data_IF_046737932813
#
_entry.id   IF_046737932813
#
_cell.length_a   1.000
_cell.length_b   1.000
_cell.length_c   1.000
_cell.angle_alpha   90.00
_cell.angle_beta   90.00
_cell.angle_gamma   90.00
#
_symmetry.space_group_name_H-M   'P 1'
#
loop_
_entity.id
_entity.type
_entity.pdbx_description
1 polymer ?
#
# COMPACT_ATOMS: atom_id res chain seq x y z
N UNK A 1 6.34 15.32 5.19
CA UNK A 1 4.91 14.25 6.23
C UNK A 1 4.25 15.35 6.83
N UNK A 2 3.10 15.30 6.23
CA UNK A 2 2.18 16.15 7.59
C UNK A 2 1.64 15.59 8.96
N UNK A 3 1.74 16.13 10.19
CA UNK A 3 1.37 15.77 11.46
C UNK A 3 -0.05 16.42 11.74
N UNK A 4 -1.08 15.98 11.58
CA UNK A 4 -2.25 16.36 11.92
C UNK A 4 -2.65 15.43 13.03
N UNK A 5 -3.93 15.35 14.05
CA UNK A 5 -4.19 14.58 14.83
C UNK A 5 -4.92 13.12 13.17
N UNK A 6 -5.30 13.32 12.13
CA UNK A 6 -5.50 12.20 12.19
C UNK A 6 -4.43 11.08 11.48
N UNK A 7 -3.74 12.06 10.67
CA UNK A 7 -2.14 11.48 10.26
C UNK A 7 -1.27 10.83 11.46
N UNK A 8 -1.05 11.44 13.00
CA UNK A 8 -0.64 10.88 14.09
C UNK A 8 -1.71 9.52 14.81
N UNK A 9 -2.63 9.53 14.28
CA UNK A 9 -3.77 8.29 14.83
C UNK A 9 -3.21 7.07 13.59
N UNK A 10 -3.23 7.63 12.66
CA UNK A 10 -2.76 6.08 11.58
C UNK A 10 -1.43 6.21 11.71
N UNK A 11 -0.69 7.00 11.88
CA UNK A 11 0.90 6.27 12.76
C UNK A 11 1.31 5.51 13.62
N UNK A 12 -0.13 6.19 14.87
CA UNK A 12 -0.01 4.83 15.78
C UNK A 12 -0.67 3.71 15.82
N UNK A 13 -1.81 3.04 14.90
CA UNK A 13 -2.12 2.37 14.14
C UNK A 13 -1.09 1.33 13.44
N UNK A 14 -0.73 2.45 12.48
CA UNK A 14 0.31 1.68 11.45
C UNK A 14 1.68 0.84 12.45
N UNK A 15 2.32 1.65 13.19
CA UNK A 15 3.02 0.90 14.37
C UNK A 15 2.53 0.09 15.33
N UNK A 16 1.58 -0.14 15.89
CA UNK A 16 1.10 -1.35 16.38
C UNK A 16 0.11 -2.45 15.40
N UNK A 17 0.39 -2.05 14.14
CA UNK A 17 -0.30 -3.50 13.66
C UNK A 17 1.26 -3.82 13.45
N UNK A 18 2.41 -3.55 12.46
CA UNK A 18 3.75 -3.62 12.22
C UNK A 18 5.17 -3.58 13.25
N UNK A 19 4.79 -3.36 14.22
CA UNK A 19 6.07 -3.38 15.06
C UNK A 19 7.03 -4.69 15.20
N UNK A 20 6.03 -5.58 15.10
CA UNK A 20 6.98 -7.10 15.64
C UNK A 20 7.06 -7.81 14.23
N UNK A 21 6.70 -6.71 12.79
CA UNK A 21 6.57 -7.40 11.51
C UNK A 21 8.18 -7.79 11.15
N UNK A 22 8.39 -8.08 10.42
CA UNK A 22 10.07 -7.77 9.48
C UNK A 22 9.51 -8.20 8.15
N UNK A 23 10.29 -7.69 7.24
CA UNK A 23 10.19 -8.20 6.03
C UNK A 23 11.16 -8.89 4.94
N UNK A 24 10.99 -9.76 3.53
CA UNK A 24 11.53 -10.94 3.56
C UNK A 24 13.38 -10.65 3.73
N UNK A 25 13.82 -9.45 3.52
CA UNK A 25 15.17 -8.79 3.97
C UNK A 25 15.61 -9.14 5.40
N UNK A 26 14.29 -8.87 6.37
CA UNK A 26 14.44 -9.44 8.17
C UNK A 26 14.73 -7.63 8.20
N UNK A 27 14.15 -6.59 7.44
CA UNK A 27 14.23 -5.02 8.21
C UNK A 27 13.00 -5.24 8.39
N UNK A 28 13.02 -4.48 9.72
CA UNK A 28 11.25 -4.05 10.38
C UNK A 28 10.35 -3.43 9.64
N UNK A 29 9.23 -4.47 9.33
CA UNK A 29 8.36 -4.18 8.18
C UNK A 29 7.89 -2.47 8.02
N UNK A 30 7.57 -2.23 9.65
CA UNK A 30 7.10 -0.55 9.78
C UNK A 30 7.49 0.29 8.54
N UNK A 31 8.79 0.04 8.89
CA UNK A 31 9.40 1.45 7.74
C UNK A 31 9.00 1.63 6.35
N UNK A 32 8.35 0.18 6.01
CA UNK A 32 7.98 0.16 4.16
C UNK A 32 6.32 1.56 4.25
N UNK A 33 5.70 1.18 5.03
CA UNK A 33 4.55 2.12 5.14
C UNK A 33 4.80 4.06 5.72
N UNK A 34 5.88 3.75 6.02
CA UNK A 34 6.38 5.17 6.80
C UNK A 34 7.07 5.56 5.77
N UNK A 35 7.64 5.04 4.82
CA UNK A 35 8.29 5.24 3.78
C UNK A 35 7.32 5.83 2.69
N UNK A 36 6.31 5.11 2.34
CA UNK A 36 5.52 4.97 1.31
C UNK A 36 4.64 6.49 1.92
N UNK A 37 4.32 6.88 3.25
CA UNK A 37 3.68 7.89 3.60
C UNK A 37 4.32 9.57 3.25
N UNK A 38 6.19 9.47 3.73
CA UNK A 38 6.64 10.46 3.09
C UNK A 38 6.66 10.75 1.96
N UNK A 39 5.96 10.36 0.82
CA UNK A 39 5.75 10.55 -0.66
C UNK A 39 4.44 11.13 -1.28
N UNK A 40 3.71 10.51 -0.07
CA UNK A 40 2.37 11.44 -0.06
C UNK A 40 2.59 12.88 0.11
N UNK A 41 1.47 13.60 -0.84
CA UNK A 41 1.34 14.91 -0.60
C UNK A 41 -0.17 15.45 0.33
N UNK A 42 -1.23 14.83 0.81
CA UNK A 42 -2.27 14.83 1.25
C UNK A 42 -2.56 14.28 2.72
N UNK A 43 -3.47 14.72 3.75
CA UNK A 43 -3.58 14.09 4.66
C UNK A 43 -4.20 12.82 4.69
N UNK A 44 -5.29 12.40 3.62
CA UNK A 44 -5.87 11.36 3.37
C UNK A 44 -5.07 10.43 2.62
N UNK A 45 -4.00 10.88 1.33
CA UNK A 45 -2.73 10.13 1.02
C UNK A 45 -1.95 9.47 2.14
N UNK A 46 -1.29 9.97 3.09
CA UNK A 46 -0.87 9.97 4.38
C UNK A 46 -1.35 8.70 4.93
N UNK A 47 -2.49 9.00 4.86
CA UNK A 47 -3.39 7.97 5.94
C UNK A 47 -3.35 6.52 5.57
N UNK A 48 -4.04 6.84 4.26
CA UNK A 48 -4.18 5.38 2.91
C UNK A 48 -2.87 4.86 2.99
N UNK A 49 -1.49 5.44 3.06
CA UNK A 49 -0.62 4.77 2.79
C UNK A 49 0.36 4.03 3.96
N UNK A 50 0.14 4.66 5.60
CA UNK A 50 0.44 4.36 6.41
C UNK A 50 -0.96 2.86 6.96
N UNK A 51 -1.65 3.33 6.43
CA UNK A 51 -2.74 1.81 6.60
C UNK A 51 -3.10 0.85 5.65
N UNK A 52 -2.22 1.07 4.51
CA UNK A 52 -2.38 0.54 3.19
C UNK A 52 -2.49 -1.42 3.47
N UNK A 53 -1.22 -1.65 4.53
CA UNK A 53 -1.48 -3.37 4.47
C UNK A 53 -1.80 -3.63 6.21
N UNK A 54 -2.84 -2.71 6.88
CA UNK A 54 -3.28 -2.90 8.38
C UNK A 54 -4.24 -4.28 8.66
N UNK A 55 -4.58 -4.07 7.42
CA UNK A 55 -5.89 -5.06 7.24
C UNK A 55 -5.32 -6.61 6.84
N UNK A 56 -4.81 -6.32 5.92
CA UNK A 56 -4.66 -7.70 5.14
C UNK A 56 -3.50 -8.42 6.00
N UNK A 57 -2.26 -7.60 6.50
CA UNK A 57 -1.42 -8.07 7.68
C UNK A 57 -1.40 -7.92 8.82
N UNK A 58 -1.74 -6.53 9.43
CA UNK A 58 -1.62 -6.33 10.56
C UNK A 58 -2.52 -6.46 11.91
N UNK A 59 -3.49 -6.85 11.39
CA UNK A 59 -4.26 -7.80 12.29
C UNK A 59 -5.48 -6.78 12.54
N UNK A 60 -5.68 -5.59 11.79
CA UNK A 60 -7.00 -4.44 11.87
C UNK A 60 -8.07 -5.24 10.97
N UNK A 61 -9.33 -4.60 11.59
CA UNK A 61 -10.61 -4.75 10.55
C UNK A 61 -10.69 -3.47 10.51
N UNK A 62 -11.59 -3.45 8.64
CA UNK A 62 -11.97 -2.11 8.80
C UNK A 62 -12.89 -1.66 9.67
N UNK A 63 -13.76 -2.20 10.80
CA UNK A 63 -14.82 -1.62 11.01
C UNK A 63 -13.60 -0.93 12.26
N UNK A 64 -12.53 -1.37 12.43
CA UNK A 64 -11.66 -0.92 13.77
C UNK A 64 -10.96 0.91 13.22
N UNK A 65 -10.91 0.75 11.57
CA UNK A 65 -10.72 2.25 11.06
C UNK A 65 -11.70 3.03 10.98
N UNK A 66 -12.86 2.31 11.03
CA UNK A 66 -14.50 2.94 11.13
C UNK A 66 -14.54 3.72 12.30
N UNK A 67 -13.77 3.19 13.13
CA UNK A 67 -14.33 3.36 14.61
C UNK A 67 -13.20 4.45 15.02
N UNK A 68 -12.04 4.82 14.50
CA UNK A 68 -11.03 5.74 14.64
C UNK A 68 -11.64 6.90 14.22
N UNK A 69 -12.07 7.05 13.36
CA UNK A 69 -12.80 7.84 12.75
C UNK A 69 -12.16 8.70 10.74
N UNK A 70 -11.46 7.53 10.21
CA UNK A 70 -11.07 7.61 9.66
C UNK A 70 -12.14 8.32 8.29
N UNK A 71 -12.00 8.77 7.47
CA UNK A 71 -13.25 9.37 6.02
C UNK A 71 -13.28 8.29 5.45
N UNK A 72 -14.55 8.24 4.80
CA UNK A 72 -14.98 7.39 3.86
C UNK A 72 -13.68 7.24 2.66
N UNK A 73 -12.92 7.87 2.11
CA UNK A 73 -11.98 8.08 1.08
C UNK A 73 -10.81 7.14 1.28
N UNK A 74 -10.63 7.47 2.60
CA UNK A 74 -9.43 6.11 3.37
C UNK A 74 -9.52 4.92 3.28
N UNK A 75 -11.12 5.05 4.22
CA UNK A 75 -11.66 3.18 4.33
C UNK A 75 -11.97 2.67 2.99
N UNK A 76 -12.38 3.76 1.89
CA UNK A 76 -12.31 2.67 0.99
C UNK A 76 -10.97 2.39 -0.35
N UNK A 77 -9.95 3.26 0.30
CA UNK A 77 -8.75 2.89 -0.30
C UNK A 77 -8.27 1.90 0.20
N UNK A 78 -7.87 1.44 1.38
CA UNK A 78 -7.50 0.36 2.47
C UNK A 78 -8.48 -0.58 1.75
N UNK A 79 -9.45 -0.74 1.93
CA UNK A 79 -10.39 -1.79 1.88
C UNK A 79 -10.21 -2.54 0.27
N UNK A 80 -9.80 -1.34 -0.69
CA UNK A 80 -9.28 -1.74 -2.11
C UNK A 80 -8.13 -2.16 -2.06
N UNK A 81 -7.25 -1.81 -1.28
CA UNK A 81 -5.81 -2.50 -1.22
C UNK A 81 -5.59 -3.50 -0.46
N UNK A 82 -6.66 -4.04 0.18
CA UNK A 82 -6.58 -4.92 1.07
C UNK A 82 -6.94 -6.25 0.01
N UNK A 83 -6.24 -7.01 0.11
CA UNK A 83 -6.32 -8.43 -1.58
C UNK A 83 -7.08 -9.53 -0.66
N UNK A 84 -8.19 -9.83 -1.02
CA UNK A 84 -9.62 -11.17 -0.40
C UNK A 84 -8.36 -12.17 -0.63
N UNK A 85 -8.71 -13.35 0.10
CA UNK A 85 -8.75 -14.80 -0.06
C UNK A 85 -9.24 -15.19 -1.32
N UNK A 86 -8.31 -15.85 -2.50
CA UNK A 86 -8.99 -16.33 -3.54
C UNK A 86 -8.96 -15.26 -5.00
N UNK A 87 -8.69 -13.89 -4.17
CA UNK A 87 -9.07 -13.02 -5.17
C UNK A 87 -7.88 -13.12 -5.96
N UNK A 88 -8.35 -13.06 -7.37
CA UNK A 88 -6.99 -13.10 -8.76
C UNK A 88 -6.43 -11.67 -8.49
N UNK A 89 -4.95 -11.74 -8.37
CA UNK A 89 -3.84 -10.66 -8.56
C UNK A 89 -4.33 -10.08 -9.68
N UNK A 90 -4.81 -9.92 -10.69
CA UNK A 90 -5.03 -8.88 -11.50
C UNK A 90 -6.49 -8.13 -11.40
N UNK A 91 -7.27 -9.50 -10.87
CA UNK A 91 -9.20 -8.25 -10.53
C UNK A 91 -8.23 -7.70 -8.98
N UNK A 92 -7.62 -7.85 -8.44
CA UNK A 92 -7.38 -7.13 -7.43
C UNK A 92 -6.60 -5.49 -7.32
N UNK A 93 -6.04 -5.50 -8.88
CA UNK A 93 -5.19 -4.69 -9.18
C UNK A 93 -6.42 -3.82 -10.08
N UNK A 94 -7.06 -4.63 -11.54
CA UNK A 94 -8.11 -3.72 -11.74
C UNK A 94 -9.23 -2.96 -10.81
N UNK A 95 -9.33 -3.69 -9.77
CA UNK A 95 -10.65 -3.00 -8.63
C UNK A 95 -9.66 -1.80 -8.64
N UNK A 96 -8.75 -1.64 -7.53
CA UNK A 96 -8.10 -0.70 -6.86
C UNK A 96 -7.51 0.69 -7.86
N UNK A 97 -6.97 0.08 -9.10
CA UNK A 97 -6.37 1.19 -10.19
C UNK A 97 -7.84 2.32 -10.64
N UNK A 98 -9.08 1.87 -10.11
CA UNK A 98 -10.04 2.90 -10.57
C UNK A 98 -10.41 4.12 -9.49
N UNK A 99 -9.54 3.56 -8.06
CA UNK A 99 -9.74 4.38 -7.08
C UNK A 99 -8.39 5.31 -6.69
N UNK A 100 -8.46 6.49 -7.09
CA UNK A 100 -7.05 7.69 -7.37
C UNK A 100 -6.16 7.56 -6.49
N UNK A 101 -6.78 7.22 -5.12
CA UNK A 101 -6.00 7.58 -4.10
C UNK A 101 -5.58 6.14 -3.57
N UNK A 102 -5.81 4.62 -3.98
CA UNK A 102 -5.49 3.12 -3.77
C UNK A 102 -5.04 2.77 -4.62
N UNK A 103 -4.72 3.45 -6.06
CA UNK A 103 -3.76 3.42 -7.44
C UNK A 103 -2.66 4.11 -7.01
N UNK A 104 -2.47 5.00 -6.25
CA UNK A 104 -1.51 6.55 -6.10
C UNK A 104 -0.36 5.37 -4.87
N UNK A 105 -1.03 4.75 -3.92
CA UNK A 105 -0.51 4.14 -2.85
C UNK A 105 0.19 2.70 -2.83
N UNK A 106 -0.67 2.46 -4.10
CA UNK A 106 -0.41 0.92 -4.55
C UNK A 106 1.19 1.22 -5.17
N UNK A 107 1.18 2.15 -6.16
CA UNK A 107 2.06 2.47 -7.10
C UNK A 107 3.25 2.68 -6.47
N UNK A 108 3.13 3.41 -5.28
CA UNK A 108 4.04 3.97 -4.05
C UNK A 108 4.87 3.06 -3.89
N UNK A 109 3.56 1.94 -3.07
CA UNK A 109 3.84 0.24 -2.77
C UNK A 109 5.15 -0.15 -3.80
N UNK A 110 4.12 -0.16 -5.30
CA UNK A 110 5.27 -1.36 -5.77
C UNK A 110 6.56 -0.68 -6.06
N UNK A 111 6.85 0.95 -6.13
CA UNK A 111 8.07 1.13 -6.57
C UNK A 111 8.77 1.24 -5.41
N UNK A 112 8.44 0.64 -4.03
CA UNK A 112 9.50 0.87 -2.84
C UNK A 112 9.61 -0.69 -2.99
N UNK A 113 8.78 -1.51 -3.16
CA UNK A 113 8.91 -2.81 -3.27
C UNK A 113 9.76 -3.44 -4.36
N UNK A 114 10.27 -3.07 -5.37
CA UNK A 114 11.15 -2.97 -6.65
C UNK A 114 12.11 -2.09 -6.30
N UNK A 115 12.78 -1.32 -5.09
CA UNK A 115 14.20 -0.71 -4.97
C UNK A 115 14.63 -1.68 -4.42
N UNK A 116 16.44 -1.46 -5.49
CA UNK A 116 17.25 -2.39 -5.66
C UNK A 116 17.72 -2.69 -4.21
N UNK A 117 17.91 -1.40 -3.48
CA UNK A 117 18.44 -1.32 -2.01
C UNK A 117 17.33 -2.77 -1.18
N UNK A 118 16.44 -2.49 -1.39
CA UNK A 118 15.15 -3.37 -0.57
C UNK A 118 15.19 -4.79 -0.79
N UNK A 119 15.69 -5.05 -2.16
CA UNK A 119 16.00 -6.68 -2.70
C UNK A 119 17.08 -7.05 -2.77
N UNK A 120 18.28 -6.10 -2.21
CA UNK A 120 19.43 -6.38 -2.73
C UNK A 120 19.81 -7.51 -1.09
N UNK A 121 19.02 -7.75 -0.65
CA UNK A 121 19.32 -8.93 0.81
C UNK A 121 18.57 -9.86 0.30
N UNK A 122 17.68 -10.05 -0.64
CA UNK A 122 17.45 -11.62 -1.11
C UNK A 122 17.91 -12.06 -1.70
N UNK A 123 18.05 -13.70 -2.12
CA UNK A 123 18.57 -14.42 -2.60
C UNK A 123 18.72 -14.47 -4.55
N UNK A 124 19.01 -14.22 -5.52
CA UNK A 124 19.23 -13.64 -7.08
C UNK A 124 17.87 -14.54 -7.67
N UNK A 125 17.81 -15.07 -7.31
CA UNK A 125 16.59 -15.97 -7.80
C UNK A 125 14.97 -15.47 -7.46
N UNK A 126 15.17 -15.28 -5.81
CA UNK A 126 13.98 -14.69 -5.17
C UNK A 126 13.59 -13.39 -5.84
N UNK A 127 14.77 -12.86 -5.65
CA UNK A 127 14.85 -11.10 -6.24
C UNK A 127 14.34 -10.89 -8.00
N UNK A 128 15.14 -11.40 -8.54
CA UNK A 128 14.92 -11.37 -10.02
C UNK A 128 12.92 -11.76 -10.31
N UNK A 129 12.84 -12.84 -9.64
CA UNK A 129 10.78 -13.20 -9.32
C UNK A 129 10.21 -11.89 -8.96
N UNK A 130 10.49 -11.52 -7.88
CA UNK A 130 10.13 -11.07 -7.72
C UNK A 130 10.07 -9.21 -8.14
N UNK A 131 11.04 -8.86 -9.00
CA UNK A 131 11.18 -7.85 -9.46
C UNK A 131 10.00 -7.80 -10.74
N UNK A 132 10.37 -9.48 -11.33
CA UNK A 132 9.56 -9.31 -12.22
C UNK A 132 8.11 -9.25 -11.53
N UNK A 133 7.35 -9.77 -10.93
CA UNK A 133 6.05 -9.84 -10.36
C UNK A 133 6.16 -8.22 -9.85
N UNK A 134 6.65 -7.21 -9.82
CA UNK A 134 5.93 -5.74 -9.46
C UNK A 134 5.87 -5.51 -11.10
N UNK A 135 7.11 -5.50 -12.02
CA UNK A 135 6.91 -4.76 -13.51
C UNK A 135 5.67 -4.93 -14.01
N UNK A 136 5.39 -6.53 -13.76
CA UNK A 136 3.69 -6.53 -14.43
C UNK A 136 2.67 -5.42 -13.69
N UNK A 137 2.99 -5.46 -12.01
CA UNK A 137 1.80 -5.40 -11.90
C UNK A 137 1.91 -3.94 -11.73
N UNK A 138 2.77 -3.29 -12.05
CA UNK A 138 2.71 -1.33 -12.94
C UNK A 138 2.56 -1.32 -13.92
N UNK A 139 2.51 -2.32 -14.91
CA UNK A 139 2.27 -2.57 -15.65
C UNK A 139 0.60 -2.44 -16.36
N UNK A 140 0.37 -3.05 -15.45
CA UNK A 140 -1.20 -3.41 -15.32
C UNK A 140 -1.87 -2.39 -14.59
N UNK A 141 -1.14 -1.59 -13.95
CA UNK A 141 -2.18 -0.31 -13.49
C UNK A 141 -1.50 0.52 -14.40
N UNK A 142 -0.92 0.84 -15.20
CA UNK A 142 -1.12 1.86 -16.32
C UNK A 142 -1.98 1.38 -17.25
N UNK A 143 -2.04 0.26 -17.42
CA UNK A 143 -3.06 -0.36 -18.62
C UNK A 143 -4.77 0.34 -18.30
N UNK A 144 -4.73 0.19 -17.12
CA UNK A 144 -5.83 0.75 -16.52
C UNK A 144 -5.99 1.98 -16.17
N UNK A 145 -5.53 2.60 -16.28
CA UNK A 145 -5.41 4.21 -16.18
C UNK A 145 -4.51 4.87 -17.34
N UNK A 146 -4.96 3.80 -18.97
CA UNK A 146 -4.21 4.57 -20.15
C UNK A 146 -5.37 5.08 -20.75
N UNK A 147 -4.53 5.68 -21.87
CA UNK A 147 -5.51 6.76 -22.74
C UNK A 147 -7.04 6.78 -22.60
N UNK A 148 -7.30 5.37 -22.96
CA UNK A 148 -8.73 4.77 -23.04
C UNK A 148 -9.44 4.89 -21.93
N UNK A 149 -8.93 4.90 -20.76
CA UNK A 149 -9.64 5.09 -19.10
C UNK A 149 -9.18 6.40 -18.79
N UNK A 150 -8.60 7.25 -19.17
CA UNK A 150 -8.42 8.30 -18.64
C UNK A 150 -9.61 9.09 -18.85
N UNK A 151 -10.39 9.65 -17.20
CA UNK A 151 -11.27 10.57 -16.95
C UNK A 151 -10.88 11.75 -17.56
N UNK A 152 -11.56 12.31 -18.58
CA UNK A 152 -11.44 13.40 -18.97
C UNK A 152 -12.09 14.92 -18.14
#
# INVERSE_FOLDING_TARGET
MRYTPMTQRAMDLCYQAHRDQRDKAGVPYVFHPFHLAETMDSEEEICAALLHDAVEDGGLTLDDLVQAGFPPAVLQAVDLLTRRPGQPYADYLAALARHPLARKVKLADLAHNSDPGRLAGLPPAQRARLAEKYRRAKALLAEENGPGGEPI
#
